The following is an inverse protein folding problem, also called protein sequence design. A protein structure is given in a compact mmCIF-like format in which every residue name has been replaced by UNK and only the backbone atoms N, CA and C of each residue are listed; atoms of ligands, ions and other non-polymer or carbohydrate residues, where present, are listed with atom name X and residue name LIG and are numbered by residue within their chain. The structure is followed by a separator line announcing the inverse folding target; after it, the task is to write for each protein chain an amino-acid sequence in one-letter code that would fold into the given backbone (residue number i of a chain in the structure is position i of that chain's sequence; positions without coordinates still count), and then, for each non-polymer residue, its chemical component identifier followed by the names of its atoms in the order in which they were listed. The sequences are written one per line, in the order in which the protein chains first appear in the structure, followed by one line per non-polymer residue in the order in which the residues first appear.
data_IF_298839553086
#
_entry.id   IF_298839553086
#
_cell.length_a   1.000
_cell.length_b   1.000
_cell.length_c   1.000
_cell.angle_alpha   90.00
_cell.angle_beta   90.00
_cell.angle_gamma   90.00
#
_symmetry.space_group_name_H-M   'P 1'
#
loop_
_entity.id
_entity.type
_entity.pdbx_description
1 polymer ?
#
# COMPACT_ATOMS: atom_id res chain seq x y z
N UNK A 1 -12.03 0.87 11.97
CA UNK A 1 -10.38 1.29 11.16
C UNK A 1 -9.56 0.26 10.50
N UNK A 2 -8.87 0.33 9.96
CA UNK A 2 -7.72 -0.57 9.83
C UNK A 2 -6.74 0.29 9.35
N UNK A 3 -5.76 -0.47 10.37
CA UNK A 3 -4.11 -0.05 10.64
C UNK A 3 -3.33 -0.84 9.44
N UNK A 4 -2.77 0.19 8.28
CA UNK A 4 -2.14 -0.69 7.22
C UNK A 4 -0.99 -0.73 7.90
N UNK A 5 -0.22 -0.37 8.88
CA UNK A 5 1.19 -0.95 9.63
C UNK A 5 1.60 -2.36 9.62
N UNK A 6 0.40 -2.88 9.82
CA UNK A 6 0.65 -4.77 8.98
C UNK A 6 0.49 -5.03 7.85
N UNK A 7 -0.16 -4.01 6.95
CA UNK A 7 0.05 -4.84 5.26
C UNK A 7 0.73 -3.75 4.56
N UNK A 8 2.28 -2.66 4.86
CA UNK A 8 2.77 -2.36 4.15
C UNK A 8 3.51 -2.89 3.12
N UNK A 9 3.62 -4.52 4.11
CA UNK A 9 5.13 -5.38 3.08
C UNK A 9 3.89 -5.86 2.07
N UNK A 10 2.61 -5.58 2.39
CA UNK A 10 1.50 -6.55 1.03
C UNK A 10 1.50 -6.16 -0.06
N UNK A 11 0.91 -4.94 0.28
CA UNK A 11 0.50 -4.24 -0.62
C UNK A 11 1.71 -3.64 -1.55
N UNK A 12 1.10 -3.72 -3.35
CA UNK A 12 1.87 -3.82 -4.43
C UNK A 12 2.39 -2.41 -4.73
N UNK A 13 3.72 -2.16 -5.03
CA UNK A 13 3.74 -0.53 -5.25
C UNK A 13 3.49 -0.29 -6.73
N UNK A 14 2.76 0.80 -6.86
CA UNK A 14 2.42 0.95 -8.80
C UNK A 14 3.63 0.81 -9.47
N UNK A 15 3.64 0.46 -10.33
CA UNK A 15 4.90 0.20 -11.37
C UNK A 15 5.59 1.58 -11.72
N UNK A 16 4.64 2.72 -11.96
CA UNK A 16 5.67 4.03 -12.22
C UNK A 16 5.93 4.76 -11.19
N UNK A 17 5.90 4.23 -9.74
CA UNK A 17 6.58 4.67 -8.47
C UNK A 17 7.79 3.75 -8.27
N UNK A 18 8.14 2.73 -8.86
CA UNK A 18 8.80 1.92 -8.32
C UNK A 18 10.27 2.26 -8.55
N UNK A 19 10.69 3.22 -9.75
CA UNK A 19 11.93 4.02 -9.54
C UNK A 19 12.30 5.22 -8.89
N UNK A 20 11.00 5.82 -8.09
CA UNK A 20 11.11 6.82 -6.74
C UNK A 20 11.70 6.28 -5.70
N UNK A 21 11.21 4.61 -5.95
CA UNK A 21 11.85 3.75 -4.49
C UNK A 21 13.06 3.43 -4.89
N UNK A 22 13.92 3.84 -5.90
CA UNK A 22 15.16 2.79 -5.83
C UNK A 22 16.51 3.20 -4.87
N UNK A 23 16.75 2.50 -4.47
CA UNK A 23 17.61 2.55 -3.20
C UNK A 23 19.01 1.72 -3.74
N UNK A 24 20.13 2.15 -3.36
CA UNK A 24 21.68 1.43 -3.61
C UNK A 24 22.36 0.78 -2.42
N UNK A 25 22.67 -0.62 -2.81
CA UNK A 25 23.76 -1.11 -1.75
C UNK A 25 24.92 -1.08 -1.96
N UNK A 26 25.57 -0.60 -1.11
CA UNK A 26 26.97 -0.48 -1.49
C UNK A 26 27.55 -1.64 -1.53
N UNK A 27 28.89 -1.72 -1.81
CA UNK A 27 29.80 -2.87 -1.73
C UNK A 27 30.75 -2.96 -0.69
N UNK A 28 31.64 -4.03 0.51
CA UNK A 28 32.00 -4.10 0.87
C UNK A 28 33.57 -3.98 0.62
N UNK A 29 34.19 -2.19 1.14
CA UNK A 29 35.57 -1.62 0.64
C UNK A 29 35.26 -1.15 -0.80
N UNK A 30 34.05 -1.18 -1.62
CA UNK A 30 34.24 -0.73 -2.74
C UNK A 30 34.58 -1.75 -4.07
N UNK A 31 34.45 -3.10 -3.41
CA UNK A 31 35.00 -4.36 -4.41
C UNK A 31 34.27 -4.70 -5.82
N UNK A 32 33.04 -3.77 -5.80
CA UNK A 32 32.25 -4.17 -6.98
C UNK A 32 31.36 -3.05 -6.83
N UNK A 33 30.78 -2.55 -8.07
CA UNK A 33 30.35 -1.41 -8.15
C UNK A 33 28.78 -1.53 -7.66
N UNK A 34 28.12 -0.81 -6.92
CA UNK A 34 27.16 -0.41 -6.30
C UNK A 34 25.82 -1.03 -6.99
N UNK A 35 25.07 -1.80 -6.49
CA UNK A 35 24.14 -2.32 -7.02
C UNK A 35 22.16 -1.41 -6.42
N UNK A 36 22.19 -0.98 -7.39
CA UNK A 36 20.73 -0.21 -7.29
C UNK A 36 19.09 -1.26 -7.69
N UNK A 37 18.57 -1.28 -6.89
CA UNK A 37 17.67 -2.23 -6.40
C UNK A 37 16.21 -1.23 -5.90
N UNK A 38 14.88 -1.52 -6.44
CA UNK A 38 13.81 -1.04 -6.34
C UNK A 38 12.73 -1.91 -5.30
N UNK A 39 12.23 -1.37 -4.45
CA UNK A 39 10.99 -1.69 -3.85
C UNK A 39 9.92 -2.08 -4.98
N UNK A 40 9.13 -3.40 -4.43
CA UNK A 40 8.04 -3.90 -5.66
C UNK A 40 6.98 -3.46 -4.50
N UNK A 41 7.16 -3.35 -3.02
CA UNK A 41 6.07 -3.28 -2.15
C UNK A 41 6.29 -2.22 -1.64
N UNK A 42 5.22 -1.44 -0.83
CA UNK A 42 5.20 -0.53 -0.17
C UNK A 42 6.28 -0.78 0.85
N UNK A 43 7.22 0.34 0.83
CA UNK A 43 8.41 0.06 1.83
C UNK A 43 8.02 1.57 3.64
N UNK A 44 8.08 0.51 4.72
CA UNK A 44 7.62 1.21 6.24
C UNK A 44 8.15 2.74 5.85
N UNK A 45 7.55 3.91 6.53
CA UNK A 45 8.54 4.79 7.69
C UNK A 45 9.38 5.74 6.12
N UNK A 46 9.24 5.94 5.13
CA UNK A 46 8.99 7.13 3.85
C UNK A 46 8.72 8.05 3.89
N UNK A 47 9.12 9.40 5.11
CA UNK A 47 8.44 10.26 5.07
C UNK A 47 8.35 11.39 3.60
N UNK A 48 8.53 10.89 2.80
CA UNK A 48 8.22 11.82 1.35
C UNK A 48 7.18 11.38 0.29
N UNK A 49 6.74 9.79 1.27
CA UNK A 49 5.70 9.07 0.14
C UNK A 49 4.42 8.83 0.63
N UNK A 50 3.71 9.65 1.63
CA UNK A 50 2.41 10.11 2.11
C UNK A 50 1.56 9.78 0.04
N UNK A 51 1.98 10.48 -0.66
CA UNK A 51 1.03 10.94 -2.03
C UNK A 51 1.26 9.98 -2.86
N UNK A 52 2.62 9.09 -2.99
CA UNK A 52 2.83 7.89 -3.28
C UNK A 52 1.91 6.26 -3.07
N UNK A 53 2.38 6.26 -1.71
CA UNK A 53 1.30 5.10 -1.54
C UNK A 53 0.08 5.43 -1.18
N UNK A 54 -0.71 7.09 -1.30
CA UNK A 54 -2.52 7.56 -1.53
C UNK A 54 -2.44 6.92 -3.07
N UNK A 55 -1.58 7.22 -3.91
CA UNK A 55 -2.12 6.03 -4.72
C UNK A 55 -1.87 4.91 -5.95
N UNK A 56 -0.94 3.67 -4.68
CA UNK A 56 -0.79 2.28 -4.55
C UNK A 56 -1.99 2.16 -4.06
N UNK A 57 -2.46 2.60 -2.71
CA UNK A 57 -3.73 2.20 -2.03
C UNK A 57 -4.60 2.71 -2.34
N UNK A 58 -5.44 3.55 -3.32
CA UNK A 58 -6.02 3.96 -3.99
C UNK A 58 -6.25 3.13 -5.76
N UNK A 59 -5.37 2.63 -6.01
CA UNK A 59 -5.33 1.58 -6.89
C UNK A 59 -6.02 0.44 -6.74
N UNK A 60 -5.38 -0.42 -5.62
CA UNK A 60 -5.67 -1.62 -4.53
C UNK A 60 -6.75 -1.71 -4.34
N UNK A 61 -7.40 -0.85 -3.99
CA UNK A 61 -8.66 -0.59 -3.06
C UNK A 61 -10.20 0.17 -4.21
N UNK A 62 -9.38 0.15 -5.35
CA UNK A 62 -10.55 0.35 -6.34
C UNK A 62 -11.39 -1.01 -6.48
N UNK A 63 -11.00 -2.22 -6.79
CA UNK A 63 -12.37 -3.04 -6.87
C UNK A 63 -12.80 -3.21 -5.49
N UNK A 64 -12.31 -3.14 -4.45
CA UNK A 64 -13.72 -3.28 -3.13
C UNK A 64 -14.54 -1.91 -3.27
N UNK A 65 -13.90 -0.87 -3.67
CA UNK A 65 -14.95 0.06 -3.70
C UNK A 65 -15.80 0.21 -4.99
N UNK A 66 -15.28 -0.52 -6.14
CA UNK A 66 -16.64 -0.80 -7.01
C UNK A 66 -17.69 -1.94 -6.40
N UNK A 67 -17.27 -3.00 -5.71
CA UNK A 67 -17.94 -3.83 -5.19
C UNK A 67 -19.30 -2.91 -4.25
N UNK A 68 -18.21 -2.15 -3.66
CA UNK A 68 -19.21 -1.82 -2.24
C UNK A 68 -19.53 -0.50 -2.50
N UNK A 69 -20.44 -0.02 -3.33
CA UNK A 69 -20.93 1.33 -3.86
C UNK A 69 -21.16 1.98 -2.52
N UNK A 70 -22.01 1.65 -1.62
CA UNK A 70 -22.64 2.15 -0.60
C UNK A 70 -21.67 1.92 0.94
N UNK A 71 -20.88 1.80 0.48
CA UNK A 71 -20.00 1.94 1.89
C UNK A 71 -19.05 3.46 1.38
N UNK A 72 -18.58 4.17 2.96
CA UNK A 72 -17.95 4.84 2.87
C UNK A 72 -16.25 4.74 3.24
N UNK A 73 -15.50 4.37 2.31
CA UNK A 73 -14.09 3.96 2.27
C UNK A 73 -13.18 5.62 2.09
N UNK A 74 -12.61 5.77 2.96
CA UNK A 74 -11.21 6.87 3.29
C UNK A 74 -9.78 6.06 3.61
N UNK A 75 -9.13 6.54 2.89
CA UNK A 75 -7.74 6.40 3.49
C UNK A 75 -7.33 7.57 3.73
N UNK A 76 -6.15 7.49 4.80
CA UNK A 76 -5.62 8.31 5.65
C UNK A 76 -4.34 7.95 6.03
N UNK A 77 -3.17 8.62 5.63
CA UNK A 77 -2.01 8.52 6.36
C UNK A 77 -1.63 6.32 6.11
N UNK A 78 -1.60 5.77 7.34
CA UNK A 78 -1.93 4.31 7.37
C UNK A 78 -2.86 3.66 7.97
N UNK A 79 -4.22 4.61 7.82
CA UNK A 79 -5.06 3.86 8.17
C UNK A 79 -6.61 3.97 7.32
N UNK A 80 -7.10 3.22 7.47
CA UNK A 80 -8.19 2.73 6.12
C UNK A 80 -9.50 2.92 6.96
N UNK A 81 -10.82 3.95 7.18
CA UNK A 81 -12.01 4.14 7.76
C UNK A 81 -12.79 3.64 6.53
N UNK A 82 -13.48 2.48 6.95
CA UNK A 82 -14.76 1.90 6.27
C UNK A 82 -15.81 2.41 7.04
N UNK A 83 -16.98 2.41 6.35
CA UNK A 83 -18.70 3.08 7.68
C UNK A 83 -19.38 2.82 6.62
N UNK A 84 -20.65 2.75 6.79
CA UNK A 84 -22.15 2.71 6.14
C UNK A 84 -23.38 1.56 7.27
N UNK A 85 -24.42 2.02 7.07
CA UNK A 85 -25.56 1.91 7.32
C UNK A 85 -26.14 0.48 8.03
N UNK A 86 -24.90 -0.59 7.39
CA UNK A 86 -25.48 -2.11 7.64
C UNK A 86 -23.97 -3.13 7.09
N UNK A 87 -22.69 -2.32 7.90
CA UNK A 87 -21.83 -2.60 8.14
C UNK A 87 -21.36 -4.23 8.42
N UNK A 88 -21.00 -5.26 7.01
CA UNK A 88 -20.68 -6.29 8.15
C UNK A 88 -19.31 -6.64 8.21
N UNK A 89 -18.45 -6.55 9.70
CA UNK A 89 -17.52 -6.57 9.92
C UNK A 89 -16.43 -6.93 9.47
N UNK A 90 -16.78 -8.52 9.57
CA UNK A 90 -16.46 -9.73 9.06
C UNK A 90 -16.22 -9.75 7.80
N UNK A 91 -17.11 -9.88 7.43
CA UNK A 91 -17.27 -9.79 5.69
C UNK A 91 -16.21 -8.48 4.93
N UNK A 92 -16.45 -8.14 5.28
CA UNK A 92 -15.62 -6.67 4.88
C UNK A 92 -14.46 -6.60 5.33
N UNK A 93 -14.09 -6.95 6.91
CA UNK A 93 -11.99 -7.17 6.25
C UNK A 93 -11.67 -8.28 5.87
N UNK A 94 -12.51 -9.20 5.79
CA UNK A 94 -12.07 -10.44 4.92
C UNK A 94 -11.53 -9.93 2.95
N UNK A 95 -13.09 -9.76 2.79
CA UNK A 95 -12.68 -8.75 1.19
C UNK A 95 -11.37 -7.80 1.05
N UNK A 96 -11.70 -6.32 2.30
CA UNK A 96 -11.12 -5.57 1.92
C UNK A 96 -9.07 -6.43 2.08
N UNK A 97 -9.01 -7.38 2.80
CA UNK A 97 -7.70 -8.05 2.96
C UNK A 97 -7.30 -8.55 1.75
N UNK A 98 -8.22 -9.34 1.10
CA UNK A 98 -8.18 -9.79 -0.23
C UNK A 98 -7.66 -8.98 -0.98
N UNK A 99 -8.37 -7.81 -0.59
CA UNK A 99 -8.04 -6.59 -2.08
C UNK A 99 -6.98 -6.10 -1.89
N UNK A 100 -6.31 -6.02 -0.62
CA UNK A 100 -4.97 -5.37 -0.45
C UNK A 100 -3.43 -6.39 -0.68
N UNK A 101 -4.14 -7.70 -0.84
CA UNK A 101 -2.97 -8.47 -0.98
C UNK A 101 -3.13 -9.18 -2.82
N UNK A 102 -4.18 -8.79 -3.49
CA UNK A 102 -4.24 -8.90 -5.05
C UNK A 102 -3.20 -7.50 -5.50
#
# INVERSE_FOLDING_TARGET
IVDLKDCFFTIPLHPDDAEKFAFTVPSVNKSEPAKRYYWVVLPQGMKNSPTLCQTSVAWVLQPFKEQNPFLLVYHYMDDILVAGENLNVETTLQELQVSLES
#
